data_IF_377864287903
#
_entry.id   IF_377864287903
#
_cell.length_a   1.000
_cell.length_b   1.000
_cell.length_c   1.000
_cell.angle_alpha   90.00
_cell.angle_beta   90.00
_cell.angle_gamma   90.00
#
_symmetry.space_group_name_H-M   'P 1'
#
loop_
_entity.id
_entity.type
_entity.pdbx_description
1 polymer ?
#
# COMPACT_ATOMS: atom_id res chain seq x y z
N UNK A 1 2.92 -24.18 6.78
CA UNK A 1 3.68 -23.37 5.89
C UNK A 1 3.99 -22.81 4.54
N UNK A 2 3.46 -23.50 3.87
CA UNK A 2 3.23 -22.54 2.42
C UNK A 2 2.45 -22.04 2.06
N UNK A 3 1.15 -21.53 2.75
CA UNK A 3 0.02 -20.23 3.14
C UNK A 3 0.78 -19.16 3.61
N UNK A 4 1.95 -19.03 4.57
CA UNK A 4 2.31 -17.83 4.90
C UNK A 4 3.33 -17.23 3.76
N UNK A 5 4.17 -17.96 3.47
CA UNK A 5 5.08 -17.69 1.87
C UNK A 5 4.28 -17.09 0.82
N UNK A 6 2.90 -17.45 0.50
CA UNK A 6 1.74 -16.86 -0.44
C UNK A 6 1.46 -15.49 0.31
N UNK A 7 1.25 -15.62 1.61
CA UNK A 7 0.67 -14.37 1.75
C UNK A 7 1.78 -13.01 1.50
N UNK A 8 2.74 -13.59 1.81
CA UNK A 8 3.96 -12.55 1.93
C UNK A 8 4.05 -11.92 0.18
N UNK A 9 4.17 -12.98 -0.80
CA UNK A 9 4.59 -13.13 -2.20
C UNK A 9 3.40 -11.99 -2.56
N UNK A 10 2.33 -12.30 -1.97
CA UNK A 10 0.37 -11.08 -2.34
C UNK A 10 1.17 -9.70 -1.68
N UNK A 11 1.94 -9.68 -0.25
CA UNK A 11 1.86 -8.54 0.06
C UNK A 11 3.06 -7.59 -0.71
N UNK A 12 3.79 -8.72 -1.14
CA UNK A 12 5.30 -7.69 -1.83
C UNK A 12 4.55 -7.24 -3.74
N UNK A 13 3.71 -8.42 -4.31
CA UNK A 13 2.92 -7.37 -5.27
C UNK A 13 2.40 -6.91 -4.28
N UNK A 14 1.50 -6.38 -4.01
CA UNK A 14 0.27 -5.27 -3.67
C UNK A 14 0.96 -4.44 -3.44
N UNK A 15 2.29 -3.97 -2.82
CA UNK A 15 3.28 -2.88 -2.74
C UNK A 15 3.80 -2.69 -3.76
N UNK A 16 4.22 -3.26 -4.89
CA UNK A 16 4.81 -3.12 -6.04
C UNK A 16 3.66 -2.14 -7.08
N UNK A 17 2.62 -2.96 -7.27
CA UNK A 17 1.47 -2.56 -7.58
C UNK A 17 0.89 -1.23 -7.15
N UNK A 18 0.67 -0.83 -5.64
CA UNK A 18 0.53 0.39 -5.43
C UNK A 18 1.61 1.91 -5.83
N UNK A 19 3.09 0.82 -5.65
CA UNK A 19 4.02 2.14 -6.38
C UNK A 19 3.94 2.41 -8.00
N UNK A 20 3.61 1.55 -8.61
CA UNK A 20 3.09 1.31 -9.87
C UNK A 20 1.92 2.61 -10.48
N UNK A 21 0.82 2.21 -9.03
CA UNK A 21 -0.22 3.01 -9.78
C UNK A 21 0.26 4.16 -9.64
N UNK A 22 0.67 4.61 -8.48
CA UNK A 22 1.15 6.01 -8.09
C UNK A 22 1.91 6.25 -8.76
N UNK A 23 2.82 5.98 -9.60
CA UNK A 23 3.68 6.09 -10.67
C UNK A 23 2.46 7.28 -11.89
N UNK A 24 1.73 5.79 -12.16
CA UNK A 24 0.59 6.47 -13.02
C UNK A 24 -0.42 7.04 -12.91
N UNK A 25 -0.44 7.67 -11.81
CA UNK A 25 -1.30 8.62 -11.20
C UNK A 25 -0.17 9.86 -11.83
N UNK A 26 0.51 10.15 -11.27
CA UNK A 26 1.90 11.61 -11.04
C UNK A 26 1.85 11.67 -12.51
N UNK A 27 1.98 11.26 -13.03
CA UNK A 27 2.58 11.08 -14.80
C UNK A 27 1.39 11.30 -15.50
N UNK A 28 0.05 10.71 -15.38
CA UNK A 28 -1.07 10.85 -15.98
C UNK A 28 -1.77 12.19 -15.90
N UNK A 29 -1.55 12.51 -14.43
CA UNK A 29 -2.86 13.69 -13.97
C UNK A 29 -3.64 13.25 -13.59
N UNK A 30 -4.31 11.78 -13.68
CA UNK A 30 -5.75 11.01 -13.70
C UNK A 30 -5.65 10.25 -12.72
N UNK A 31 -6.09 9.98 -12.45
CA UNK A 31 -6.80 9.17 -11.37
C UNK A 31 -7.23 8.02 -11.52
N UNK A 32 -6.31 6.68 -11.53
CA UNK A 32 -6.58 5.51 -11.78
C UNK A 32 -8.08 5.04 -11.08
N UNK A 33 -9.05 4.67 -12.60
CA UNK A 33 -10.24 3.97 -12.64
C UNK A 33 -10.18 2.80 -11.49
N UNK A 34 -8.94 2.33 -11.13
CA UNK A 34 -8.36 1.14 -10.79
C UNK A 34 -8.77 1.31 -8.86
N UNK A 35 -8.33 2.61 -8.40
CA UNK A 35 -8.10 3.17 -7.48
C UNK A 35 -9.24 3.69 -6.99
N UNK A 36 -9.74 4.46 -7.72
CA UNK A 36 -11.48 5.15 -7.51
C UNK A 36 -12.52 4.63 -8.89
N UNK A 37 -13.35 4.39 -8.65
CA UNK A 37 -14.37 3.85 -9.35
C UNK A 37 -14.59 5.62 -10.41
N UNK A 38 -14.52 4.98 -11.68
CA UNK A 38 -14.76 5.98 -12.94
C UNK A 38 -16.05 7.06 -12.28
N UNK A 39 -17.03 6.85 -11.79
CA UNK A 39 -18.28 7.50 -11.35
C UNK A 39 -17.77 8.90 -9.91
N UNK A 40 -16.81 7.95 -9.51
CA UNK A 40 -16.46 8.57 -8.24
C UNK A 40 -15.65 9.80 -9.17
N UNK A 41 -14.42 9.75 -9.83
CA UNK A 41 -13.50 10.65 -10.22
C UNK A 41 -14.30 11.30 -10.95
N UNK A 42 -15.33 11.45 -11.20
CA UNK A 42 -16.19 12.93 -11.76
C UNK A 42 -16.89 13.73 -10.76
N UNK A 43 -17.00 13.26 -9.52
CA UNK A 43 -17.31 14.30 -8.52
C UNK A 43 -15.80 14.28 -7.43
N UNK A 44 -14.50 14.65 -7.62
CA UNK A 44 -13.40 14.61 -7.69
C UNK A 44 -13.12 16.30 -8.02
N UNK A 45 -13.48 17.08 -6.84
CA UNK A 45 -12.74 18.51 -7.34
C UNK A 45 -11.89 19.16 -7.54
N UNK A 46 -10.69 18.58 -7.05
CA UNK A 46 -9.13 18.59 -8.05
C UNK A 46 -8.87 17.18 -7.60
N UNK A 47 -8.80 16.72 -9.39
CA UNK A 47 -8.36 15.46 -9.23
C UNK A 47 -6.44 15.41 -9.17
N UNK A 48 -5.97 16.75 -9.50
CA UNK A 48 -4.26 16.33 -9.63
C UNK A 48 -3.96 16.75 -7.92
N UNK A 49 -4.41 17.49 -7.38
CA UNK A 49 -4.62 18.30 -5.71
C UNK A 49 -4.96 16.30 -5.29
N UNK A 50 -6.01 15.65 -5.25
CA UNK A 50 -5.98 14.38 -4.85
C UNK A 50 -5.04 13.54 -4.79
N UNK A 51 -4.28 13.81 -6.06
CA UNK A 51 -3.75 12.66 -6.64
C UNK A 51 -2.34 13.27 -5.91
N UNK A 52 -1.41 14.27 -5.92
CA UNK A 52 -0.38 14.54 -5.32
C UNK A 52 -0.75 14.71 -3.44
N UNK A 53 -1.76 14.52 -3.04
CA UNK A 53 -2.13 14.35 -1.42
C UNK A 53 -1.67 12.79 -1.23
N UNK A 54 -2.38 11.71 -2.04
CA UNK A 54 -2.20 10.47 -2.05
C UNK A 54 -1.24 10.06 -2.23
N UNK A 55 -0.77 10.12 -3.42
CA UNK A 55 0.96 9.73 -3.84
C UNK A 55 1.93 9.48 -2.69
N UNK A 56 1.94 10.43 -1.29
CA UNK A 56 3.17 10.34 -0.48
C UNK A 56 2.28 8.89 0.44
N UNK A 57 1.17 8.48 0.70
CA UNK A 57 1.09 7.59 1.40
C UNK A 57 0.57 6.45 0.52
N UNK A 58 0.32 6.52 -0.52
CA UNK A 58 0.69 5.16 -1.28
C UNK A 58 2.21 4.50 -1.33
N UNK A 59 3.18 5.56 -1.56
CA UNK A 59 4.35 5.46 -1.78
C UNK A 59 5.11 4.69 -0.25
N UNK A 60 4.51 5.43 0.66
CA UNK A 60 4.78 5.02 2.01
C UNK A 60 4.34 3.52 2.34
N UNK A 61 3.21 3.16 2.16
CA UNK A 61 2.48 1.85 2.38
C UNK A 61 3.29 0.72 1.46
N UNK A 62 3.54 1.02 0.25
CA UNK A 62 3.81 0.43 -1.08
C UNK A 62 5.46 0.04 -0.64
N UNK A 63 6.13 1.16 0.29
CA UNK A 63 7.47 0.92 0.53
C UNK A 63 7.66 -0.30 1.65
N UNK A 64 6.39 -0.18 2.74
CA UNK A 64 6.17 -1.35 3.86
C UNK A 64 6.05 -2.48 3.62
N UNK A 65 5.30 -2.38 2.29
CA UNK A 65 4.54 -3.88 2.13
C UNK A 65 5.50 -4.80 1.14
N UNK A 66 6.66 -3.97 0.56
CA UNK A 66 7.74 -4.88 -0.35
C UNK A 66 9.07 -5.18 0.87
N UNK A 67 9.26 -4.02 2.33
CA UNK A 67 9.80 -4.30 2.88
C UNK A 67 9.90 -5.94 3.65
N UNK A 68 8.17 -5.89 4.30
CA UNK A 68 7.54 -6.79 4.77
C UNK A 68 7.89 -7.96 4.29
N UNK A 69 7.25 -7.97 3.23
CA UNK A 69 6.83 -9.01 2.65
C UNK A 69 8.00 -9.80 1.93
N UNK A 70 9.37 -9.12 1.67
CA UNK A 70 10.55 -9.02 1.37
C UNK A 70 11.08 -10.28 2.79
N UNK A 71 11.28 -9.54 3.44
CA UNK A 71 12.22 -9.96 5.29
C UNK A 71 10.94 -11.64 5.63
N UNK A 72 9.75 -11.42 5.44
CA UNK A 72 8.63 -12.93 5.33
C UNK A 72 9.06 -13.96 4.61
N UNK A 73 9.42 -13.86 3.54
CA UNK A 73 9.49 -14.64 2.18
C UNK A 73 11.66 -14.88 2.19
N UNK A 74 12.18 -13.95 3.46
CA UNK A 74 13.26 -14.41 3.43
C UNK A 74 13.40 -15.46 4.95
N UNK A 75 12.66 -15.33 5.78
CA UNK A 75 12.12 -16.11 6.93
C UNK A 75 11.74 -17.30 6.54
N UNK A 76 11.05 -17.51 5.70
CA UNK A 76 9.88 -18.80 5.41
C UNK A 76 10.79 -19.85 4.72
N UNK A 77 11.26 -19.54 4.08
CA UNK A 77 13.09 -19.74 2.85
C UNK A 77 14.11 -20.33 3.91
N UNK A 78 14.16 -20.02 5.38
CA UNK A 78 15.12 -20.34 6.47
C UNK A 78 16.37 -19.81 6.29
N UNK A 79 16.66 -18.67 5.38
CA UNK A 79 17.84 -18.26 5.23
C UNK A 79 18.13 -17.23 6.29
N UNK A 80 16.79 -16.62 6.93
CA UNK A 80 17.23 -16.43 8.32
C UNK A 80 15.92 -16.70 9.60
N UNK A 81 16.86 -17.34 10.37
CA UNK A 81 15.63 -17.90 12.07
C UNK A 81 15.50 -16.77 12.76
N UNK A 82 14.85 -15.86 12.11
CA UNK A 82 14.04 -14.96 13.20
C UNK A 82 12.89 -15.38 14.31
N UNK A 83 13.38 -15.33 15.59
CA UNK A 83 12.33 -16.12 16.48
C UNK A 83 10.82 -15.55 16.54
N UNK A 84 9.76 -16.43 16.73
CA UNK A 84 8.14 -16.52 16.77
C UNK A 84 8.01 -14.84 17.29
N UNK A 85 9.27 -14.11 18.18
CA UNK A 85 8.74 -12.71 18.49
C UNK A 85 9.05 -11.83 17.17
N UNK A 86 9.70 -11.54 16.48
CA UNK A 86 10.28 -10.83 15.38
C UNK A 86 9.19 -10.74 14.24
N UNK A 87 8.08 -11.72 13.97
CA UNK A 87 6.91 -12.47 13.40
C UNK A 87 5.89 -11.14 14.05
N UNK A 88 5.40 -11.42 15.38
CA UNK A 88 4.76 -10.36 16.04
C UNK A 88 4.78 -8.79 15.90
N UNK A 89 6.27 -8.91 15.83
CA UNK A 89 6.49 -7.04 15.65
C UNK A 89 6.57 -6.26 14.13
N UNK A 90 6.57 -7.98 13.13
CA UNK A 90 6.48 -7.68 11.77
C UNK A 90 5.32 -6.80 11.63
N UNK A 91 3.97 -8.13 11.86
CA UNK A 91 3.11 -8.22 11.65
C UNK A 91 2.49 -6.67 12.32
N UNK A 92 2.71 -6.51 13.23
CA UNK A 92 2.13 -5.35 14.48
C UNK A 92 2.36 -3.76 13.72
N UNK A 93 4.19 -4.04 12.95
CA UNK A 93 4.21 -2.83 11.82
C UNK A 93 3.51 -2.73 10.76
N UNK A 94 3.40 -3.79 10.41
CA UNK A 94 2.42 -3.57 8.86
C UNK A 94 1.31 -2.91 8.57
N UNK A 95 0.44 -3.64 10.35
CA UNK A 95 -0.90 -3.28 10.80
C UNK A 95 -0.82 -2.01 11.30
N UNK A 96 0.21 -1.18 11.68
CA UNK A 96 0.24 0.27 11.85
C UNK A 96 0.22 1.00 10.70
N UNK A 97 1.45 0.58 9.83
CA UNK A 97 1.10 0.78 8.43
C UNK A 97 0.12 1.20 7.69
N UNK A 98 -0.81 0.28 7.43
CA UNK A 98 -1.60 -0.32 7.08
C UNK A 98 -3.09 0.70 7.50
N UNK A 99 -3.13 1.17 8.93
CA UNK A 99 -4.11 1.77 9.48
C UNK A 99 -3.95 3.32 9.04
N UNK A 100 -2.53 3.68 9.30
CA UNK A 100 -1.93 4.58 8.64
C UNK A 100 -2.27 5.25 6.93
N UNK A 101 -2.44 3.97 6.48
CA UNK A 101 -2.42 4.40 5.23
C UNK A 101 -4.07 4.45 5.44
N UNK A 102 -4.56 3.58 5.33
CA UNK A 102 -6.48 3.82 5.13
C UNK A 102 -7.02 4.94 6.31
N UNK A 103 -6.46 5.62 6.75
CA UNK A 103 -6.88 6.37 7.37
C UNK A 103 -6.35 7.83 6.79
N UNK A 104 -5.41 7.76 6.46
CA UNK A 104 -4.91 8.65 5.83
C UNK A 104 -5.32 8.84 4.05
N UNK A 105 -5.23 8.23 3.43
CA UNK A 105 -6.64 8.19 2.54
C UNK A 105 -7.60 8.51 2.46
N UNK A 106 -8.30 8.11 3.59
CA UNK A 106 -10.17 8.29 4.13
C UNK A 106 -10.03 9.74 4.26
N UNK A 107 -8.96 10.44 5.32
CA UNK A 107 -8.81 11.84 5.18
C UNK A 107 -8.36 12.91 3.89
N UNK A 108 -8.02 12.20 2.73
CA UNK A 108 -7.61 13.11 1.21
C UNK A 108 -8.97 12.87 0.81
N UNK A 109 -9.38 11.38 1.04
CA UNK A 109 -10.63 11.31 0.23
C UNK A 109 -12.19 12.14 0.45
N UNK A 110 -12.23 12.71 1.57
CA UNK A 110 -13.37 13.46 2.62
C UNK A 110 -13.05 14.83 1.97
N UNK A 111 -11.66 15.38 1.95
CA UNK A 111 -11.58 16.65 1.00
C UNK A 111 -11.61 17.08 0.40
N UNK A 112 -11.58 15.48 -0.94
CA UNK A 112 -11.91 15.98 -2.63
C UNK A 112 -13.25 15.64 -2.88
N UNK A 113 -13.61 14.59 -2.00
CA UNK A 113 -14.87 13.59 -3.03
C UNK A 113 -15.82 13.92 -1.73
N UNK A 114 -16.85 14.86 -2.28
CA UNK A 114 -18.31 15.00 -1.14
C UNK A 114 -19.04 13.89 -1.31
#
# INVERSE_FOLDING_TARGET
MKTILLMDIVIVFVGIYLAVSAAKMKKSGQISDLVVPKEEIKKCKDPEAYIRGITPWLYGFAAVAVVVGAIGILCDTKVITLGRIWTYVELGAFLAALFAFVSGMRKIKDKFFP
#
